data_IF_257642738555
#
_entry.id   IF_257642738555
#
_cell.length_a   1.000
_cell.length_b   1.000
_cell.length_c   1.000
_cell.angle_alpha   90.00
_cell.angle_beta   90.00
_cell.angle_gamma   90.00
#
_symmetry.space_group_name_H-M   'P 1'
#
loop_
_entity.id
_entity.type
_entity.pdbx_description
1 polymer ?
#
# COMPACT_ATOMS: atom_id res chain seq x y z
N UNK A 1 10.13 -41.35 -24.64
CA UNK A 1 10.61 -40.81 -23.28
C UNK A 1 9.51 -40.29 -22.24
N UNK A 2 9.29 -40.77 -21.88
CA UNK A 2 8.03 -39.97 -21.06
C UNK A 2 8.73 -38.85 -19.91
N UNK A 3 8.71 -37.73 -20.18
CA UNK A 3 9.37 -36.54 -19.59
C UNK A 3 8.26 -36.36 -18.26
N UNK A 4 8.98 -36.98 -17.18
CA UNK A 4 8.31 -36.19 -15.46
C UNK A 4 8.43 -35.02 -15.34
N UNK A 5 7.39 -34.67 -15.71
CA UNK A 5 6.64 -33.13 -14.93
C UNK A 5 6.63 -33.20 -13.83
N UNK A 6 7.59 -32.77 -13.08
CA UNK A 6 7.38 -32.65 -11.62
C UNK A 6 6.65 -31.27 -11.21
N UNK A 7 5.79 -31.46 -10.87
CA UNK A 7 4.44 -30.21 -10.19
C UNK A 7 4.87 -30.47 -8.64
N UNK A 8 5.86 -29.25 -8.84
CA UNK A 8 6.43 -28.41 -7.23
C UNK A 8 5.54 -28.09 -5.98
N UNK A 9 4.10 -27.95 -7.14
CA UNK A 9 3.08 -27.64 -5.97
C UNK A 9 2.15 -28.53 -5.02
N UNK A 10 3.39 -29.77 -4.92
CA UNK A 10 2.72 -30.83 -4.29
C UNK A 10 3.84 -31.40 -3.49
N UNK A 11 5.04 -30.42 -3.19
CA UNK A 11 5.30 -30.71 -2.16
C UNK A 11 5.38 -30.15 -1.06
N UNK A 12 4.47 -31.08 -0.26
CA UNK A 12 4.00 -30.28 1.15
C UNK A 12 5.23 -30.54 1.84
N UNK A 13 6.57 -30.05 1.96
CA UNK A 13 7.19 -30.17 3.12
C UNK A 13 6.32 -29.76 4.07
N UNK A 14 6.78 -30.94 4.95
CA UNK A 14 5.98 -31.24 6.44
C UNK A 14 6.90 -30.08 7.20
N UNK A 15 5.88 -28.54 7.42
CA UNK A 15 6.59 -27.55 8.06
C UNK A 15 6.48 -27.36 9.35
N UNK A 16 6.90 -28.41 9.66
CA UNK A 16 7.26 -28.27 11.45
C UNK A 16 8.47 -27.45 11.13
N UNK A 17 8.37 -26.35 10.77
CA UNK A 17 9.58 -25.31 10.85
C UNK A 17 9.94 -25.17 12.66
N UNK A 18 10.45 -26.11 13.36
CA UNK A 18 11.05 -26.19 14.66
C UNK A 18 12.05 -25.46 14.99
N UNK A 19 12.29 -24.19 13.98
CA UNK A 19 12.91 -22.89 14.12
C UNK A 19 12.63 -22.38 15.08
N UNK A 20 12.94 -21.65 16.31
CA UNK A 20 12.53 -21.26 17.38
C UNK A 20 12.23 -19.97 16.66
N UNK A 21 10.70 -19.62 17.51
CA UNK A 21 10.53 -17.94 17.03
C UNK A 21 11.06 -17.15 17.59
N UNK A 22 11.04 -15.68 16.72
CA UNK A 22 11.86 -14.76 16.95
C UNK A 22 11.22 -13.92 18.32
N UNK A 23 10.03 -13.94 17.87
CA UNK A 23 9.41 -13.25 19.32
C UNK A 23 8.44 -14.64 19.91
N UNK A 24 8.09 -14.23 21.27
CA UNK A 24 7.28 -15.47 21.72
C UNK A 24 5.89 -14.89 21.64
N UNK A 25 4.44 -15.77 21.45
CA UNK A 25 3.52 -15.35 21.81
C UNK A 25 3.18 -14.55 22.83
N UNK A 26 2.47 -13.79 22.97
CA UNK A 26 1.84 -13.15 23.97
C UNK A 26 3.07 -12.32 24.87
N UNK A 27 3.77 -12.22 24.26
CA UNK A 27 4.92 -11.11 24.18
C UNK A 27 4.19 -9.82 24.53
N UNK A 28 4.69 -8.73 25.45
CA UNK A 28 4.77 -7.34 25.00
C UNK A 28 5.62 -6.53 24.94
N UNK A 29 5.72 -6.05 23.77
CA UNK A 29 6.75 -4.85 23.10
C UNK A 29 6.98 -3.66 24.00
N UNK A 30 8.20 -3.28 23.81
CA UNK A 30 8.32 -1.99 24.77
C UNK A 30 7.27 -0.76 24.41
N UNK A 31 6.60 -0.45 23.28
CA UNK A 31 5.34 0.45 23.31
C UNK A 31 4.30 -0.23 23.93
N UNK A 32 3.85 -0.66 24.39
CA UNK A 32 2.74 -2.29 25.03
C UNK A 32 1.45 -2.85 23.87
N UNK A 33 2.94 -2.95 22.62
CA UNK A 33 1.81 -3.60 21.78
C UNK A 33 2.14 -5.22 22.33
N UNK A 34 0.82 -6.11 22.19
CA UNK A 34 1.28 -7.48 22.43
C UNK A 34 1.38 -8.47 21.37
N UNK A 35 1.92 -9.02 21.18
CA UNK A 35 2.08 -10.02 20.40
C UNK A 35 1.13 -11.27 20.21
N UNK A 36 0.42 -11.48 19.30
CA UNK A 36 -1.05 -12.12 19.25
C UNK A 36 -0.60 -13.40 18.38
N UNK A 37 -0.37 -13.34 17.21
CA UNK A 37 -0.49 -14.45 16.38
C UNK A 37 0.62 -14.39 15.27
N UNK A 38 1.91 -15.60 15.21
CA UNK A 38 2.53 -15.96 14.03
C UNK A 38 2.26 -16.21 12.80
N UNK A 39 2.56 -15.56 12.00
CA UNK A 39 1.55 -15.50 10.80
C UNK A 39 2.34 -16.11 9.76
N UNK A 40 4.12 -16.01 9.32
CA UNK A 40 4.44 -17.03 8.10
C UNK A 40 5.67 -16.12 8.89
N UNK A 41 6.90 -16.94 8.34
CA UNK A 41 8.62 -17.18 8.93
C UNK A 41 9.31 -16.98 7.74
N UNK A 42 10.82 -16.76 7.66
CA UNK A 42 11.85 -16.84 6.81
C UNK A 42 12.91 -17.40 7.72
N UNK A 43 14.04 -17.39 7.00
CA UNK A 43 15.24 -17.85 7.77
C UNK A 43 15.68 -16.85 8.84
N UNK A 44 15.39 -15.13 8.18
CA UNK A 44 16.12 -14.43 8.90
C UNK A 44 15.38 -13.39 8.98
N UNK A 45 13.86 -13.60 9.40
CA UNK A 45 12.84 -12.93 9.68
C UNK A 45 11.85 -13.40 9.70
N UNK A 46 10.72 -13.07 10.71
CA UNK A 46 9.20 -13.13 11.23
C UNK A 46 7.93 -12.44 11.00
N UNK A 47 6.79 -12.41 10.53
CA UNK A 47 5.71 -11.81 10.59
C UNK A 47 4.37 -12.07 11.44
N UNK A 48 4.10 -10.95 12.28
CA UNK A 48 3.54 -11.63 13.40
C UNK A 48 1.88 -10.31 13.41
N UNK A 49 1.16 -10.97 14.08
CA UNK A 49 0.03 -9.81 14.00
C UNK A 49 -0.46 -9.20 15.80
N UNK A 50 -0.60 -8.18 16.27
CA UNK A 50 -0.85 -7.81 17.21
C UNK A 50 -2.18 -8.85 18.01
N UNK A 51 -2.21 -8.90 19.37
CA UNK A 51 -3.37 -9.53 19.72
C UNK A 51 -4.76 -8.77 19.04
N UNK A 52 -4.14 -7.12 19.21
CA UNK A 52 -5.74 -6.38 18.72
C UNK A 52 -6.16 -6.25 17.33
N UNK A 53 -5.21 -6.91 16.81
CA UNK A 53 -5.00 -6.99 15.15
C UNK A 53 -4.94 -5.74 14.85
N UNK A 54 -4.88 -4.64 14.97
CA UNK A 54 -4.40 -3.09 14.90
C UNK A 54 -2.65 -2.98 14.09
N UNK A 55 -2.14 -4.39 14.16
CA UNK A 55 -0.90 -3.69 13.91
C UNK A 55 0.04 -5.19 13.53
N UNK A 56 0.47 -5.34 12.31
CA UNK A 56 1.16 -5.96 11.25
C UNK A 56 2.84 -5.46 11.63
N UNK A 57 3.38 -6.70 12.36
CA UNK A 57 5.11 -6.74 12.93
C UNK A 57 5.87 -7.70 12.18
N UNK A 58 6.98 -7.34 11.66
CA UNK A 58 7.99 -7.39 10.91
C UNK A 58 8.91 -7.47 11.83
N UNK A 59 9.47 -9.15 12.73
CA UNK A 59 10.75 -9.15 13.38
C UNK A 59 12.02 -9.40 12.39
N UNK A 60 12.75 -8.86 12.25
CA UNK A 60 14.08 -9.42 11.43
C UNK A 60 15.20 -9.39 11.90
N UNK A 61 16.41 -10.06 12.08
CA UNK A 61 17.52 -10.70 12.61
C UNK A 61 18.59 -9.55 12.06
N UNK A 62 19.20 -8.79 13.21
CA UNK A 62 20.18 -7.88 12.82
C UNK A 62 20.86 -7.63 11.81
N UNK A 63 21.48 -9.00 11.34
CA UNK A 63 22.16 -9.38 9.80
C UNK A 63 21.55 -8.95 8.77
N UNK A 64 20.17 -9.10 8.87
CA UNK A 64 19.34 -8.36 7.61
C UNK A 64 18.59 -7.38 7.60
N UNK A 65 18.37 -6.42 9.03
CA UNK A 65 17.85 -5.32 8.72
C UNK A 65 18.82 -4.60 9.00
N UNK A 66 20.01 -4.35 9.81
CA UNK A 66 21.26 -3.53 9.15
C UNK A 66 21.38 -3.40 7.48
N UNK A 67 21.48 -4.32 6.95
CA UNK A 67 22.04 -4.62 5.41
C UNK A 67 21.08 -3.76 4.91
N UNK A 68 19.23 -3.53 5.08
CA UNK A 68 18.74 -2.91 4.54
C UNK A 68 18.74 -1.57 4.93
N UNK A 69 19.39 -0.99 5.87
CA UNK A 69 19.82 0.38 6.34
C UNK A 69 20.77 0.60 5.62
N UNK A 70 22.07 -0.26 5.72
CA UNK A 70 23.63 0.07 4.74
C UNK A 70 22.95 0.70 3.31
N UNK A 71 22.52 -0.23 2.83
CA UNK A 71 21.52 -0.38 1.66
C UNK A 71 20.42 1.04 1.09
N UNK A 72 19.96 1.97 2.13
CA UNK A 72 19.17 2.34 1.82
C UNK A 72 17.64 2.13 1.31
N UNK A 73 17.33 0.74 1.54
CA UNK A 73 16.10 0.45 1.64
C UNK A 73 14.92 1.05 2.94
N UNK A 74 15.74 1.31 4.09
CA UNK A 74 15.01 1.71 5.72
C UNK A 74 16.26 3.29 6.12
N UNK A 75 15.56 3.73 6.91
CA UNK A 75 16.18 4.56 7.74
C UNK A 75 16.28 3.77 9.04
N UNK A 76 17.52 4.11 10.00
CA UNK A 76 17.80 3.49 11.14
C UNK A 76 16.72 3.60 12.15
N UNK A 77 16.10 5.02 12.28
CA UNK A 77 14.78 5.51 13.04
C UNK A 77 13.49 4.61 12.60
N UNK A 78 13.12 4.07 11.35
CA UNK A 78 12.11 3.36 11.14
C UNK A 78 12.45 1.96 12.00
N UNK A 79 13.26 1.55 12.53
CA UNK A 79 12.93 0.01 13.17
C UNK A 79 13.34 0.29 14.45
N UNK A 80 12.24 -0.49 15.47
CA UNK A 80 12.38 -0.47 16.82
C UNK A 80 13.71 -1.23 17.29
N UNK A 81 14.26 -1.51 18.08
CA UNK A 81 15.15 -2.44 18.69
C UNK A 81 14.35 -3.61 19.92
N UNK A 82 14.81 -4.63 19.57
CA UNK A 82 14.52 -5.38 20.33
C UNK A 82 15.60 -6.17 21.40
N UNK A 83 15.32 -6.09 22.52
CA UNK A 83 16.91 -6.68 23.28
C UNK A 83 16.54 -7.89 23.79
N UNK A 84 17.41 -8.87 24.12
CA UNK A 84 17.20 -9.92 24.85
C UNK A 84 17.30 -9.77 26.13
N UNK A 85 17.09 -10.79 27.00
CA UNK A 85 17.31 -10.70 28.67
C UNK A 85 19.01 -10.30 29.22
N UNK A 86 19.96 -10.07 28.10
CA UNK A 86 21.16 -9.68 28.61
C UNK A 86 21.31 -8.27 27.90
N UNK A 87 20.75 -8.00 27.95
CA UNK A 87 20.32 -6.03 26.73
C UNK A 87 21.22 -6.04 25.44
N UNK A 88 21.37 -7.50 24.86
CA UNK A 88 21.89 -7.51 23.75
C UNK A 88 20.94 -7.29 22.59
N UNK A 89 21.03 -6.76 21.36
CA UNK A 89 19.91 -6.82 20.13
C UNK A 89 19.90 -7.97 19.74
N UNK A 90 18.31 -8.75 19.59
CA UNK A 90 17.88 -9.94 19.69
C UNK A 90 17.10 -9.36 17.95
N UNK A 91 16.63 -8.83 17.58
CA UNK A 91 16.10 -8.31 16.54
C UNK A 91 15.68 -7.00 16.52
N UNK A 92 15.20 -6.67 15.08
CA UNK A 92 14.58 -5.43 14.50
C UNK A 92 13.32 -5.01 14.28
N UNK A 93 12.39 -4.46 15.02
CA UNK A 93 10.82 -4.48 14.75
C UNK A 93 10.20 -3.46 13.77
N UNK A 94 10.21 -3.47 12.94
CA UNK A 94 9.11 -2.90 12.26
C UNK A 94 7.60 -3.26 12.16
N UNK A 95 7.04 -1.72 12.41
CA UNK A 95 5.31 -1.86 12.99
C UNK A 95 5.05 -1.12 12.41
N UNK A 96 4.02 -2.02 11.21
CA UNK A 96 3.15 -1.32 10.60
C UNK A 96 1.57 -1.33 10.55
N UNK A 97 0.88 -0.18 10.71
CA UNK A 97 -0.59 -0.85 10.44
C UNK A 97 -1.28 -1.69 10.06
N UNK A 98 -2.12 -2.76 10.65
CA UNK A 98 -2.69 -3.49 9.64
C UNK A 98 -3.57 -3.08 8.66
N UNK A 99 -3.99 -2.29 8.68
CA UNK A 99 -4.38 -2.05 6.93
C UNK A 99 -3.25 -1.62 5.53
N UNK A 100 -2.03 -1.48 6.10
CA UNK A 100 -1.26 -1.82 5.04
C UNK A 100 -0.61 -3.09 4.51
N UNK A 101 0.11 -3.19 3.95
CA UNK A 101 0.82 -4.57 3.51
C UNK A 101 2.00 -4.18 3.95
N UNK A 102 2.56 -5.50 4.56
CA UNK A 102 3.62 -5.99 5.26
C UNK A 102 3.49 -7.50 4.89
N UNK A 103 4.05 -7.98 3.65
CA UNK A 103 3.82 -9.33 3.00
C UNK A 103 4.87 -9.55 2.68
N UNK A 104 5.26 -11.10 1.68
CA UNK A 104 5.93 -11.38 0.57
C UNK A 104 5.62 -10.87 -0.38
N UNK A 105 6.60 -10.67 -1.22
CA UNK A 105 6.19 -10.50 -2.65
C UNK A 105 4.95 -11.74 -3.84
N UNK A 106 5.35 -12.78 -3.30
CA UNK A 106 4.70 -13.71 -3.85
C UNK A 106 3.10 -13.77 -3.33
N UNK A 107 2.12 -13.65 -2.08
CA UNK A 107 1.39 -13.69 -1.08
C UNK A 107 0.44 -12.42 -1.64
N UNK A 108 1.39 -11.63 -2.31
CA UNK A 108 0.22 -10.41 -2.74
C UNK A 108 -0.69 -10.29 -4.02
N UNK A 109 -1.53 -9.97 -3.75
CA UNK A 109 -3.08 -10.01 -4.64
C UNK A 109 -3.90 -8.80 -3.99
N UNK A 110 -3.93 -8.04 -5.73
CA UNK A 110 -4.38 -7.00 -5.57
C UNK A 110 -6.00 -6.80 -6.01
N UNK A 111 -7.05 -8.09 -6.08
CA UNK A 111 -8.32 -8.29 -6.53
C UNK A 111 -9.19 -7.25 -7.06
N UNK A 112 -8.48 -6.61 -8.39
CA UNK A 112 -8.89 -5.53 -8.76
C UNK A 112 -8.89 -3.87 -8.46
N UNK A 113 -8.01 -3.80 -7.14
CA UNK A 113 -7.80 -2.64 -6.82
C UNK A 113 -6.93 -1.92 -7.78
N UNK A 114 -6.80 -0.95 -8.47
CA UNK A 114 -5.97 -0.07 -9.17
C UNK A 114 -4.97 0.74 -8.44
N UNK A 115 -5.48 1.23 -7.23
CA UNK A 115 -4.65 1.68 -5.98
C UNK A 115 -3.58 0.68 -5.67
N UNK A 116 -3.91 -0.39 -4.74
CA UNK A 116 -3.00 -1.40 -4.83
C UNK A 116 -2.04 -1.67 -5.86
N UNK A 117 -2.50 -2.36 -7.34
CA UNK A 117 -1.56 -2.09 -7.91
C UNK A 117 -0.40 -1.07 -8.56
N UNK A 118 -1.01 0.69 -8.01
CA UNK A 118 0.01 1.21 -8.25
C UNK A 118 0.62 0.98 -7.08
N UNK A 119 0.73 1.19 -5.91
CA UNK A 119 1.63 0.87 -4.77
C UNK A 119 2.50 0.32 -4.82
N UNK A 120 2.07 -1.56 -5.46
CA UNK A 120 3.35 -2.39 -5.59
C UNK A 120 4.23 -2.35 -6.51
N UNK A 121 3.61 -1.81 -7.61
CA UNK A 121 4.83 -1.12 -8.78
C UNK A 121 5.37 0.14 -8.00
N UNK A 122 5.13 1.44 -7.52
CA UNK A 122 6.07 1.93 -6.90
C UNK A 122 6.96 1.70 -6.10
N UNK A 123 6.95 0.21 -5.07
CA UNK A 123 7.83 -0.18 -4.35
C UNK A 123 8.93 -0.92 -5.13
N UNK A 124 8.14 -1.65 -6.30
CA UNK A 124 9.38 -1.84 -6.91
C UNK A 124 10.25 -1.01 -7.71
N UNK A 125 9.66 -0.09 -8.26
CA UNK A 125 10.68 1.13 -8.93
C UNK A 125 11.79 1.39 -7.82
N UNK A 126 10.70 2.00 -6.26
CA UNK A 126 11.98 2.53 -5.32
C UNK A 126 12.66 1.22 -5.40
N UNK A 127 12.64 0.50 -5.11
CA UNK A 127 13.77 -0.49 -4.87
C UNK A 127 14.48 -0.26 -5.75
N UNK A 128 14.24 -0.66 -7.40
CA UNK A 128 15.09 -0.84 -8.31
C UNK A 128 15.56 0.70 -8.48
N UNK A 129 15.47 1.97 -7.76
CA UNK A 129 16.41 3.01 -7.99
C UNK A 129 17.37 2.78 -7.19
N UNK A 130 17.46 2.13 -5.76
CA UNK A 130 18.65 1.67 -4.88
C UNK A 130 19.23 0.49 -5.86
N UNK A 131 18.67 -0.23 -5.85
CA UNK A 131 19.46 -1.64 -6.51
C UNK A 131 18.77 -2.11 -7.82
N UNK A 132 19.46 -1.83 -9.21
CA UNK A 132 18.57 -2.28 -10.62
C UNK A 132 18.36 -4.00 -10.51
N UNK A 133 19.79 -4.63 -9.79
CA UNK A 133 19.67 -5.75 -10.08
C UNK A 133 19.10 -6.90 -8.92
N UNK A 134 18.53 -6.47 -7.73
CA UNK A 134 18.22 -6.73 -6.62
C UNK A 134 17.31 -8.37 -7.15
N UNK A 135 17.28 -9.10 -6.59
CA UNK A 135 15.75 -9.82 -6.74
C UNK A 135 14.87 -9.68 -5.66
N UNK A 136 13.85 -9.24 -6.11
CA UNK A 136 12.28 -9.02 -5.53
C UNK A 136 11.64 -9.76 -5.08
N UNK A 137 12.06 -10.84 -6.05
CA UNK A 137 10.78 -12.10 -5.94
C UNK A 137 10.40 -12.33 -4.36
N UNK A 138 12.02 -12.97 -3.60
CA UNK A 138 11.37 -13.02 -2.22
C UNK A 138 11.39 -11.91 -1.33
N UNK A 139 10.95 -10.79 -2.18
CA UNK A 139 11.28 -9.67 -1.03
C UNK A 139 9.91 -9.48 -0.88
N UNK A 140 9.94 -8.69 0.86
CA UNK A 140 8.85 -8.54 1.46
C UNK A 140 8.62 -7.06 1.69
N UNK A 141 7.34 -6.75 0.61
CA UNK A 141 6.15 -5.14 0.58
C UNK A 141 6.31 -4.67 1.63
N UNK A 142 6.72 -3.68 2.00
CA UNK A 142 6.49 -2.72 3.22
C UNK A 142 6.06 -1.51 2.77
N UNK A 143 4.45 -1.59 2.51
CA UNK A 143 3.97 -0.43 2.16
C UNK A 143 4.21 0.79 2.85
N UNK A 144 4.41 0.90 4.34
CA UNK A 144 4.31 2.03 5.05
C UNK A 144 5.70 2.83 4.84
N UNK A 145 6.75 2.34 3.72
CA UNK A 145 7.86 3.24 3.50
C UNK A 145 8.18 2.97 1.94
N UNK A 146 6.59 2.08 1.45
CA UNK A 146 6.80 2.11 -0.08
C UNK A 146 8.02 1.38 -0.77
N UNK A 147 8.75 0.35 -0.42
CA UNK A 147 9.88 -0.48 -0.54
C UNK A 147 9.12 -2.10 -0.50
N UNK A 148 10.16 -2.67 -1.30
CA UNK A 148 10.40 -4.02 -1.03
C UNK A 148 12.05 -4.50 -0.73
N UNK A 149 11.69 -4.87 0.81
CA UNK A 149 12.82 -5.15 0.98
C UNK A 149 13.67 -6.69 0.53
N UNK A 150 14.97 -6.62 0.17
CA UNK A 150 14.86 -8.13 -0.24
C UNK A 150 15.79 -8.64 0.60
N UNK A 151 15.19 -10.09 0.61
CA UNK A 151 15.79 -11.55 2.19
C UNK A 151 16.75 -12.11 1.68
N UNK A 152 17.73 -11.48 0.10
CA UNK A 152 19.13 -12.07 -0.39
C UNK A 152 18.87 -13.53 -0.47
N UNK A 153 17.74 -14.36 -0.39
CA UNK A 153 17.46 -15.62 -0.83
C UNK A 153 18.54 -16.49 -2.33
N UNK A 154 18.92 -17.11 -2.04
CA UNK A 154 19.40 -17.65 -3.54
C UNK A 154 18.30 -18.28 -4.93
N UNK A 155 17.08 -17.50 -4.68
CA UNK A 155 15.82 -18.01 -5.88
C UNK A 155 16.26 -17.66 -6.88
N UNK A 156 15.78 -18.07 -7.93
CA UNK A 156 15.94 -17.77 -9.13
C UNK A 156 15.04 -16.36 -9.48
N UNK A 157 15.96 -15.16 -10.13
CA UNK A 157 15.35 -14.20 -10.60
C UNK A 157 14.01 -14.73 -11.35
N UNK A 158 13.17 -13.31 -11.17
CA UNK A 158 11.78 -13.27 -12.21
C UNK A 158 11.61 -11.97 -12.44
N UNK A 159 10.97 -11.71 -13.58
CA UNK A 159 11.50 -10.47 -14.37
C UNK A 159 9.87 -9.30 -13.31
N UNK A 160 10.53 -8.33 -13.54
CA UNK A 160 9.41 -7.40 -12.78
C UNK A 160 7.88 -7.12 -13.25
N UNK A 161 7.88 -7.68 -14.27
CA UNK A 161 6.48 -7.66 -15.36
C UNK A 161 6.21 -8.94 -14.92
N UNK A 162 6.58 -9.98 -14.52
CA UNK A 162 6.07 -11.32 -14.05
C UNK A 162 5.61 -11.41 -12.66
N UNK A 163 6.41 -10.82 -11.88
CA UNK A 163 6.20 -9.95 -10.71
C UNK A 163 5.18 -9.68 -10.39
N UNK A 164 4.64 -8.10 -11.52
CA UNK A 164 3.55 -7.11 -11.35
C UNK A 164 2.51 -8.59 -11.82
N UNK A 165 2.52 -9.58 -12.90
CA UNK A 165 1.68 -10.40 -12.88
C UNK A 165 0.95 -10.95 -12.26
N UNK A 166 1.51 -11.48 -11.20
CA UNK A 166 1.77 -12.46 -10.23
C UNK A 166 0.68 -12.04 -9.28
N UNK A 167 0.74 -10.42 -9.05
CA UNK A 167 0.08 -9.60 -8.25
C UNK A 167 -0.81 -9.68 -8.35
N UNK A 168 -1.53 -8.88 -9.95
CA UNK A 168 -2.43 -8.65 -10.61
C UNK A 168 -3.64 -9.99 -10.83
N UNK A 169 -2.90 -11.49 -11.09
CA UNK A 169 -3.52 -12.22 -11.15
C UNK A 169 -4.53 -12.72 -10.10
N UNK A 170 -5.85 -13.87 -10.57
CA UNK A 170 -6.51 -14.28 -9.78
C UNK A 170 -6.08 -15.47 -9.41
N UNK A 171 -6.62 -15.45 -8.12
CA UNK A 171 -6.68 -16.83 -7.06
C UNK A 171 -6.24 -18.15 -7.98
N UNK A 172 -6.95 -18.45 -9.23
CA UNK A 172 -6.92 -19.48 -9.65
C UNK A 172 -6.18 -19.49 -10.79
N UNK A 173 -5.22 -18.59 -10.57
CA UNK A 173 -4.85 -18.05 -12.13
C UNK A 173 -3.00 -18.68 -12.15
N UNK A 174 -2.60 -19.12 -13.02
CA UNK A 174 -1.49 -19.91 -13.18
C UNK A 174 -0.12 -19.08 -12.77
N UNK A 175 0.78 -18.94 -11.97
CA UNK A 175 2.05 -17.87 -11.60
C UNK A 175 2.75 -18.26 -13.04
N UNK A 176 3.59 -16.72 -13.03
CA UNK A 176 4.25 -15.94 -14.45
C UNK A 176 5.66 -15.89 -13.80
N UNK A 177 6.38 -17.33 -14.57
CA UNK A 177 8.11 -17.33 -13.66
C UNK A 177 8.89 -17.56 -14.78
N UNK A 178 8.77 -16.35 -15.89
CA UNK A 178 9.62 -15.96 -16.52
C UNK A 178 10.62 -15.00 -16.54
N UNK A 179 12.05 -15.25 -16.04
CA UNK A 179 13.03 -14.69 -16.15
C UNK A 179 13.24 -13.74 -16.75
N UNK A 180 14.02 -12.61 -16.85
CA UNK A 180 14.59 -11.24 -17.49
C UNK A 180 15.09 -12.14 -19.21
N UNK A 181 15.27 -13.20 -19.30
CA UNK A 181 15.84 -13.33 -19.87
C UNK A 181 15.10 -14.65 -20.92
N UNK A 182 13.99 -14.83 -20.47
CA UNK A 182 12.69 -15.22 -21.04
C UNK A 182 12.18 -14.75 -22.12
N UNK A 183 12.22 -12.94 -21.13
CA UNK A 183 11.54 -12.00 -22.27
C UNK A 183 12.46 -11.80 -23.25
N UNK A 184 13.89 -11.74 -22.69
CA UNK A 184 14.82 -10.70 -23.66
C UNK A 184 14.73 -11.86 -24.99
N UNK A 185 14.22 -13.26 -24.83
CA UNK A 185 14.51 -14.18 -25.78
C UNK A 185 13.15 -13.92 -26.64
N UNK A 186 11.73 -13.38 -26.69
CA UNK A 186 10.71 -13.59 -26.73
C UNK A 186 10.64 -12.26 -28.03
N UNK A 187 11.69 -11.25 -27.26
CA UNK A 187 11.49 -10.12 -27.59
C UNK A 187 12.57 -9.48 -28.97
N UNK A 188 12.80 -10.76 -28.94
CA UNK A 188 14.30 -10.29 -29.83
C UNK A 188 15.72 -9.56 -29.17
N UNK A 189 15.58 -9.64 -27.70
CA UNK A 189 16.55 -9.00 -26.75
C UNK A 189 16.22 -6.76 -26.52
N UNK A 190 14.93 -6.95 -26.75
CA UNK A 190 14.60 -5.45 -26.90
C UNK A 190 13.94 -5.10 -25.21
N UNK A 191 13.66 -6.50 -24.90
CA UNK A 191 13.23 -5.99 -23.33
C UNK A 191 13.36 -7.21 -22.07
N UNK A 192 13.92 -6.85 -21.39
CA UNK A 192 13.97 -7.64 -20.01
C UNK A 192 12.85 -8.19 -19.62
N UNK A 193 11.82 -7.54 -19.34
CA UNK A 193 10.68 -7.65 -18.42
C UNK A 193 11.16 -6.97 -17.16
N UNK A 194 11.56 -5.21 -17.75
CA UNK A 194 11.24 -4.31 -16.76
C UNK A 194 10.34 -3.66 -16.52
N UNK A 195 9.73 -3.39 -15.74
CA UNK A 195 8.39 -2.42 -15.36
C UNK A 195 8.80 -0.60 -15.58
N UNK A 196 8.45 -0.40 -16.46
CA UNK A 196 7.59 1.05 -16.51
C UNK A 196 6.35 1.31 -16.71
N UNK A 197 5.97 2.46 -16.58
CA UNK A 197 4.49 2.74 -16.84
C UNK A 197 4.03 2.47 -18.35
N UNK A 198 4.15 2.23 -19.38
CA UNK A 198 3.76 1.79 -20.45
C UNK A 198 4.01 0.07 -20.19
N UNK A 199 4.29 -0.19 -19.83
CA UNK A 199 4.28 -2.17 -19.81
C UNK A 199 3.34 -1.88 -17.86
N UNK A 200 3.42 -1.21 -17.49
CA UNK A 200 2.46 -1.22 -16.20
C UNK A 200 0.96 -1.18 -17.08
N UNK A 201 0.63 -0.06 -17.45
CA UNK A 201 -0.63 0.10 -18.10
C UNK A 201 -0.60 -1.05 -18.76
N UNK A 202 -0.02 -1.91 -19.82
CA UNK A 202 -0.44 -2.76 -20.77
C UNK A 202 -0.64 -3.81 -19.45
N UNK A 203 -0.13 -4.30 -18.53
CA UNK A 203 -0.53 -5.25 -17.62
C UNK A 203 -1.29 -5.44 -17.08
N UNK A 204 -1.93 -3.99 -16.37
CA UNK A 204 -3.62 -3.06 -16.20
C UNK A 204 -4.66 -3.63 -17.03
N UNK A 205 -4.32 -3.56 -17.97
CA UNK A 205 -5.09 -3.70 -19.50
C UNK A 205 -5.66 -5.04 -19.70
N UNK A 206 -4.23 -5.80 -19.95
CA UNK A 206 -4.60 -7.33 -19.66
C UNK A 206 -5.46 -7.76 -18.95
N UNK A 207 -5.34 -7.11 -17.88
CA UNK A 207 -6.05 -8.01 -16.45
C UNK A 207 -7.67 -7.05 -15.77
N UNK A 208 -7.87 -6.57 -17.28
CA UNK A 208 -9.39 -5.56 -17.28
C UNK A 208 -9.78 -4.65 -16.35
N UNK A 209 -7.98 -4.38 -15.81
CA UNK A 209 -8.29 -2.72 -15.03
C UNK A 209 -8.17 -1.56 -16.04
N UNK A 210 -8.87 -0.50 -14.87
CA UNK A 210 -8.75 0.82 -15.39
C UNK A 210 -7.40 0.95 -15.61
N UNK A 211 -6.97 1.95 -16.81
CA UNK A 211 -5.77 2.28 -17.18
C UNK A 211 -5.15 3.90 -16.79
N UNK A 212 -4.47 4.24 -16.58
CA UNK A 212 -4.02 5.78 -16.51
C UNK A 212 -4.34 6.80 -17.98
N UNK A 213 -5.11 7.67 -17.72
CA UNK A 213 -5.19 8.31 -19.10
C UNK A 213 -4.79 9.79 -18.61
N UNK A 214 -4.49 10.27 -17.96
CA UNK A 214 -4.18 11.26 -17.31
C UNK A 214 -2.53 11.36 -16.95
N UNK A 215 -1.60 12.40 -17.67
CA UNK A 215 -0.73 12.80 -17.37
C UNK A 215 -0.53 12.94 -15.80
N UNK A 216 0.70 12.12 -15.11
CA UNK A 216 1.48 12.98 -13.71
C UNK A 216 1.93 14.31 -13.79
N UNK A 217 1.34 14.68 -12.76
CA UNK A 217 2.04 16.32 -12.41
C UNK A 217 3.55 15.95 -12.20
N UNK A 218 3.86 15.23 -11.31
CA UNK A 218 5.19 14.44 -10.87
C UNK A 218 5.74 13.29 -11.44
N UNK A 219 7.21 13.57 -11.67
CA UNK A 219 8.07 12.15 -12.61
C UNK A 219 8.60 11.10 -11.16
N UNK A 220 8.55 10.28 -11.96
CA UNK A 220 9.18 8.96 -10.67
C UNK A 220 10.37 9.75 -10.61
N UNK A 221 11.37 9.74 -9.42
CA UNK A 221 12.36 10.12 -9.04
C UNK A 221 12.47 11.35 -8.54
N UNK A 222 11.60 11.95 -8.96
CA UNK A 222 11.58 13.79 -8.58
C UNK A 222 11.33 14.48 -7.14
N UNK A 223 12.59 15.56 -6.87
CA UNK A 223 12.86 16.22 -5.74
C UNK A 223 11.31 16.44 -4.83
N UNK A 224 11.17 16.16 -3.66
CA UNK A 224 9.64 16.84 -3.14
C UNK A 224 9.84 17.42 -1.85
N UNK A 225 11.48 17.71 -1.36
CA UNK A 225 12.01 18.27 0.22
C UNK A 225 10.79 19.38 -0.06
N UNK A 226 10.75 20.44 -0.47
CA UNK A 226 10.25 21.75 -0.87
C UNK A 226 8.75 21.41 -0.14
N UNK A 227 7.92 20.19 -0.73
CA UNK A 227 6.73 20.03 -0.25
C UNK A 227 6.78 19.60 1.35
N UNK A 228 7.65 18.34 1.54
CA UNK A 228 7.99 17.54 2.64
C UNK A 228 8.86 17.71 3.29
N UNK A 229 8.86 19.48 4.13
CA UNK A 229 9.79 19.79 4.89
C UNK A 229 9.81 18.84 5.84
N UNK A 230 9.63 17.66 6.69
CA UNK A 230 9.95 16.40 7.55
C UNK A 230 11.05 15.76 7.07
N UNK A 231 11.56 15.63 6.02
CA UNK A 231 12.62 14.89 5.88
C UNK A 231 13.49 15.31 4.13
N UNK A 232 15.08 14.93 4.89
CA UNK A 232 15.99 15.82 3.41
C UNK A 232 16.01 14.36 2.16
N UNK A 233 15.42 14.72 1.15
CA UNK A 233 16.19 13.94 -0.15
C UNK A 233 15.26 13.26 -0.26
N UNK A 234 13.78 13.26 0.27
CA UNK A 234 12.21 12.82 -0.01
C UNK A 234 12.14 13.08 -1.31
N UNK A 235 12.08 11.65 -2.37
CA UNK A 235 11.48 11.64 -3.96
C UNK A 235 10.13 11.06 -4.20
N UNK A 236 9.86 11.24 -4.90
CA UNK A 236 8.50 10.50 -5.91
C UNK A 236 8.93 9.07 -5.88
N UNK A 237 8.10 8.26 -5.69
CA UNK A 237 8.60 7.08 -6.03
C UNK A 237 7.26 6.20 -6.89
N UNK A 238 6.40 7.15 -6.75
CA UNK A 238 5.04 6.49 -8.33
C UNK A 238 4.00 7.40 -7.76
N UNK A 239 3.07 7.82 -9.07
CA UNK A 239 1.56 7.54 -8.60
C UNK A 239 0.62 6.51 -8.13
N UNK A 240 -0.15 6.89 -7.62
CA UNK A 240 -0.84 6.17 -6.56
C UNK A 240 -2.46 6.28 -6.93
N UNK A 241 -2.90 7.36 -7.47
CA UNK A 241 -4.17 7.63 -7.86
C UNK A 241 -3.84 9.07 -9.15
N UNK A 242 -4.41 9.14 -10.16
CA UNK A 242 -4.27 9.84 -11.13
C UNK A 242 -5.79 10.42 -11.67
N UNK A 243 -6.57 11.38 -11.25
CA UNK A 243 -7.65 12.31 -11.50
C UNK A 243 -7.62 13.53 -11.98
N UNK A 244 -8.79 13.94 -12.58
CA UNK A 244 -8.34 15.38 -13.04
C UNK A 244 -8.28 16.50 -11.91
N UNK A 245 -9.57 16.26 -10.54
CA UNK A 245 -9.09 16.81 -9.64
C UNK A 245 -8.09 16.61 -8.52
N UNK A 246 -7.84 15.93 -8.47
CA UNK A 246 -6.43 15.09 -7.22
C UNK A 246 -5.61 14.08 -8.11
N UNK A 247 -4.19 14.10 -7.72
CA UNK A 247 -2.82 13.14 -7.97
C UNK A 247 -2.76 12.79 -6.54
N UNK A 248 -2.43 11.74 -6.28
CA UNK A 248 -2.08 11.22 -4.84
C UNK A 248 -0.55 10.33 -5.76
N UNK A 249 0.74 10.75 -4.69
CA UNK A 249 2.03 10.26 -4.71
C UNK A 249 2.55 9.84 -4.01
N UNK A 250 3.13 7.94 -3.78
CA UNK A 250 4.40 7.62 -2.94
C UNK A 250 5.81 8.55 -2.76
N UNK A 251 6.00 8.54 -1.78
CA UNK A 251 7.38 9.15 -1.75
C UNK A 251 8.26 8.04 -1.39
N UNK A 252 9.37 8.24 -1.02
CA UNK A 252 10.24 7.38 -0.46
C UNK A 252 10.49 7.36 1.03
N UNK A 253 9.76 8.66 1.63
CA UNK A 253 9.32 8.75 3.11
C UNK A 253 7.86 7.73 3.71
N UNK A 254 7.90 8.00 5.12
CA UNK A 254 6.81 7.48 5.62
C UNK A 254 5.42 8.30 4.77
N UNK A 255 5.45 9.38 4.27
CA UNK A 255 4.11 10.31 3.51
C UNK A 255 3.65 10.10 2.43
N UNK A 256 2.67 10.57 1.97
CA UNK A 256 2.37 10.61 0.79
C UNK A 256 1.88 12.56 0.02
N UNK A 257 2.24 12.28 -1.13
CA UNK A 257 1.88 14.08 -1.27
C UNK A 257 0.55 13.69 -2.06
N UNK A 258 -0.38 14.32 -1.60
CA UNK A 258 -1.94 14.75 -2.56
C UNK A 258 -1.54 16.27 -2.73
N UNK A 259 -1.52 16.20 -4.54
CA UNK A 259 -1.70 17.29 -5.22
C UNK A 259 -3.09 17.43 -5.44
N UNK A 260 -3.37 18.45 -5.36
CA UNK A 260 -5.02 19.52 -5.57
C UNK A 260 -4.91 20.41 -6.92
N UNK A 261 -5.68 20.15 -7.72
CA UNK A 261 -6.04 21.32 -8.96
C UNK A 261 -6.66 21.99 -8.35
N UNK A 262 -6.17 23.37 -8.97
CA UNK A 262 -6.43 24.78 -8.30
C UNK A 262 -7.95 25.17 -8.04
N UNK A 263 -8.92 24.67 -8.55
CA UNK A 263 -10.04 25.42 -9.38
C UNK A 263 -10.92 24.64 -7.80
N UNK A 264 -10.73 23.62 -7.79
CA UNK A 264 -11.06 22.17 -6.74
C UNK A 264 -10.60 22.57 -5.57
N UNK A 265 -9.24 23.08 -5.44
CA UNK A 265 -8.55 23.25 -3.85
C UNK A 265 -9.50 24.41 -3.72
N UNK A 266 -9.63 25.82 -4.50
CA UNK A 266 -10.54 26.52 -4.02
C UNK A 266 -11.95 26.26 -3.43
N UNK A 267 -12.41 25.67 -4.20
CA UNK A 267 -13.92 25.54 -3.82
C UNK A 267 -13.96 24.46 -3.02
N UNK A 268 -13.21 23.68 -2.30
CA UNK A 268 -13.27 23.16 -0.79
C UNK A 268 -12.36 24.15 0.10
N UNK A 269 -11.82 24.87 -0.23
CA UNK A 269 -11.53 26.04 0.88
C UNK A 269 -12.98 27.05 0.88
N UNK A 270 -13.36 27.28 -0.18
CA UNK A 270 -14.45 28.32 0.50
C UNK A 270 -15.89 27.56 0.80
N UNK A 271 -15.63 26.19 0.83
CA UNK A 271 -16.91 25.08 1.29
C UNK A 271 -16.12 25.02 2.89
N UNK A 272 -15.38 25.40 3.20
CA UNK A 272 -14.26 24.54 4.77
C UNK A 272 -14.40 23.80 4.93
N UNK A 273 -13.82 23.12 4.08
CA UNK A 273 -13.86 21.82 3.59
C UNK A 273 -12.27 21.08 4.13
N UNK A 274 -11.42 22.04 3.57
CA UNK A 274 -9.74 22.14 3.77
C UNK A 274 -9.80 23.67 4.31
N UNK A 275 -8.34 23.57 5.41
CA UNK A 275 -8.15 25.17 5.41
C UNK A 275 -6.65 25.58 4.15
N UNK A 276 -6.79 26.71 4.04
CA UNK A 276 -5.84 27.43 3.36
C UNK A 276 -4.57 27.41 3.43
N UNK A 277 -4.29 27.44 4.78
CA UNK A 277 -2.80 27.52 5.48
C UNK A 277 -2.27 26.06 5.70
N UNK A 278 -3.14 24.53 5.13
CA UNK A 278 -2.26 23.52 4.86
C UNK A 278 -1.80 23.37 3.35
N UNK A 279 -2.01 23.81 3.04
CA UNK A 279 -1.90 23.52 1.42
C UNK A 279 -0.76 24.61 0.88
N UNK A 280 0.59 23.91 0.36
CA UNK A 280 1.27 24.52 -0.33
C UNK A 280 0.80 24.99 -1.74
N UNK A 281 1.40 26.49 -2.25
CA UNK A 281 1.62 26.82 -3.98
C UNK A 281 2.27 26.20 -4.36
N UNK A 282 2.05 25.20 -5.31
CA UNK A 282 3.07 24.50 -6.47
C UNK A 282 3.01 25.12 -7.66
N UNK A 283 3.96 25.89 -8.74
CA UNK A 283 4.10 26.33 -9.68
C UNK A 283 4.05 25.07 -10.69
N UNK A 284 3.44 24.47 -11.50
CA UNK A 284 3.57 23.37 -12.64
C UNK A 284 3.22 24.07 -14.02
N UNK A 285 4.32 24.00 -14.24
CA UNK A 285 3.71 24.18 -16.19
C UNK A 285 2.85 25.38 -16.54
N UNK A 286 2.60 26.07 -15.52
CA UNK A 286 2.04 27.67 -15.95
C UNK A 286 0.25 26.91 -15.08
N UNK A 287 0.04 26.00 -14.40
CA UNK A 287 -1.03 26.28 -13.56
C UNK A 287 -0.42 25.96 -11.91
N UNK A 288 -1.15 26.71 -11.50
CA UNK A 288 -0.72 26.60 -9.91
C UNK A 288 -1.56 25.64 -8.94
N UNK A 289 -1.03 24.18 -8.93
CA UNK A 289 -1.65 23.08 -8.41
C UNK A 289 -1.03 23.78 -6.59
N UNK A 290 -1.94 22.67 -5.95
CA UNK A 290 -1.59 22.66 -4.23
C UNK A 290 -1.17 21.69 -4.06
N UNK A 291 -0.11 21.10 -2.98
CA UNK A 291 0.46 20.44 -2.64
C UNK A 291 0.00 20.11 -0.93
N UNK A 292 0.20 18.97 -0.52
CA UNK A 292 -0.42 18.79 1.12
C UNK A 292 0.03 17.38 1.43
N UNK A 293 1.41 17.24 2.22
CA UNK A 293 2.13 16.03 2.67
C UNK A 293 1.11 15.32 3.73
N UNK A 294 0.86 13.69 3.15
CA UNK A 294 0.12 13.39 4.65
C UNK A 294 1.08 11.99 4.93
N UNK A 295 0.36 11.76 6.36
CA UNK A 295 1.06 10.79 6.81
C UNK A 295 0.99 9.02 5.93
N UNK A 296 1.57 8.57 5.66
CA UNK A 296 1.30 7.67 5.00
C UNK A 296 0.74 6.29 5.47
N UNK A 297 0.87 5.73 6.98
CA UNK A 297 0.04 5.60 8.14
C UNK A 297 -1.17 5.70 7.93
N UNK A 298 -1.97 6.81 7.57
CA UNK A 298 -3.09 7.51 7.31
C UNK A 298 -4.29 6.60 6.27
N UNK A 299 -4.92 6.27 5.58
CA UNK A 299 -5.67 6.06 4.62
C UNK A 299 -5.89 7.46 4.12
N UNK A 300 -5.53 7.61 2.28
CA UNK A 300 -5.74 8.51 1.40
C UNK A 300 -6.09 7.68 0.25
N UNK A 301 -7.38 7.38 -0.38
CA UNK A 301 -7.64 6.76 -1.03
C UNK A 301 -8.97 7.27 -1.65
N UNK A 302 -9.36 7.03 -2.64
CA UNK A 302 -10.92 7.08 -3.49
C UNK A 302 -11.65 5.84 -2.90
N UNK A 303 -13.18 6.18 -2.82
CA UNK A 303 -13.96 5.48 -2.30
C UNK A 303 -14.33 4.33 -2.98
N UNK A 304 -14.28 4.58 -4.47
CA UNK A 304 -14.61 3.77 -5.66
C UNK A 304 -12.60 2.97 -6.09
N UNK A 305 -11.67 3.20 -5.62
CA UNK A 305 -10.70 2.39 -5.89
C UNK A 305 -10.01 1.83 -4.59
N UNK A 306 -10.41 1.51 -3.55
CA UNK A 306 -9.92 1.10 -1.94
C UNK A 306 -8.77 0.54 -2.18
N UNK A 307 -7.89 0.90 -1.48
CA UNK A 307 -6.36 0.61 -1.58
C UNK A 307 -6.52 -0.99 -0.45
N UNK A 308 -6.98 -0.55 1.10
CA UNK A 308 -7.08 -1.64 1.99
C UNK A 308 -8.69 -2.08 2.94
N UNK A 309 -8.77 -2.54 3.18
CA UNK A 309 -10.11 -3.28 4.55
C UNK A 309 -9.71 -2.57 5.13
N UNK A 310 -10.96 -2.21 5.63
CA UNK A 310 -11.20 -1.91 7.18
C UNK A 310 -11.23 -2.53 8.31
N UNK A 311 -10.40 -1.91 9.52
CA UNK A 311 -10.74 -3.00 10.46
C UNK A 311 -12.04 -1.89 11.04
N UNK A 312 -12.84 -2.52 12.29
CA UNK A 312 -14.06 -2.42 12.74
C UNK A 312 -13.88 -0.89 13.10
N UNK A 313 -13.02 -0.15 14.03
CA UNK A 313 -12.69 1.38 13.77
C UNK A 313 -12.64 1.70 13.35
N UNK A 314 -11.79 1.61 11.79
CA UNK A 314 -11.88 2.32 10.48
C UNK A 314 -12.86 2.26 9.93
N UNK A 315 -13.74 1.88 10.07
CA UNK A 315 -15.04 1.29 9.34
C UNK A 315 -15.80 2.49 10.15
N UNK A 316 -15.90 2.73 11.66
CA UNK A 316 -16.98 3.70 12.09
C UNK A 316 -16.10 4.89 11.41
N UNK A 317 -15.02 5.08 12.09
CA UNK A 317 -14.29 6.75 11.72
C UNK A 317 -15.08 7.12 10.36
N UNK A 318 -15.14 6.34 9.07
CA UNK A 318 -15.18 6.48 7.94
C UNK A 318 -16.67 6.37 7.54
N UNK A 319 -17.56 5.47 8.08
CA UNK A 319 -19.11 6.28 8.59
C UNK A 319 -19.64 7.41 8.88
N UNK A 320 -18.34 8.32 9.93
CA UNK A 320 -18.84 9.37 10.41
C UNK A 320 -18.00 10.26 9.73
N UNK A 321 -16.91 9.90 8.88
CA UNK A 321 -16.27 10.95 8.06
C UNK A 321 -17.95 11.15 7.20
N UNK A 322 -18.23 10.46 6.18
CA UNK A 322 -19.09 10.47 5.39
C UNK A 322 -20.77 11.01 6.20
N UNK A 323 -21.01 10.82 7.32
CA UNK A 323 -22.22 11.47 7.98
C UNK A 323 -22.12 12.95 7.94
N UNK A 324 -21.26 13.14 8.34
CA UNK A 324 -20.36 14.55 8.87
C UNK A 324 -20.46 15.54 7.45
N UNK A 325 -19.70 14.70 5.97
CA UNK A 325 -19.88 15.00 4.69
C UNK A 325 -21.12 15.42 4.30
N UNK A 326 -21.87 14.41 4.15
CA UNK A 326 -23.32 14.54 4.03
C UNK A 326 -24.14 16.05 4.45
N UNK A 327 -24.14 16.10 5.82
CA UNK A 327 -24.55 16.89 6.70
C UNK A 327 -24.03 18.79 6.41
N UNK A 328 -22.53 18.43 5.90
CA UNK A 328 -22.03 19.89 5.17
C UNK A 328 -22.15 20.02 3.60
N UNK A 329 -22.93 18.68 2.86
CA UNK A 329 -22.86 18.90 1.51
C UNK A 329 -24.18 18.06 0.98
N UNK A 330 -25.34 18.78 1.26
CA UNK A 330 -26.79 17.87 1.00
C UNK A 330 -26.66 17.03 -0.35
N UNK A 331 -26.03 17.52 -1.25
CA UNK A 331 -26.47 17.33 -2.68
C UNK A 331 -24.90 16.55 -3.46
N UNK A 332 -23.78 16.66 -2.71
CA UNK A 332 -22.65 16.08 -2.92
C UNK A 332 -22.71 14.64 -3.23
N UNK A 333 -21.78 14.09 -4.60
CA UNK A 333 -22.16 12.50 -4.87
C UNK A 333 -20.59 12.80 -4.10
N UNK A 334 -20.78 11.23 -3.31
CA UNK A 334 -19.21 10.48 -2.38
C UNK A 334 -18.59 9.69 -3.40
N UNK A 335 -19.48 8.71 -4.39
CA UNK A 335 -19.17 7.40 -4.87
C UNK A 335 -17.64 7.59 -5.69
N UNK A 336 -17.00 8.57 -5.90
CA UNK A 336 -15.92 8.75 -6.11
C UNK A 336 -14.87 9.69 -5.13
N UNK A 337 -15.09 9.92 -4.30
CA UNK A 337 -14.95 10.99 -3.03
C UNK A 337 -13.36 10.61 -2.63
N UNK A 338 -12.65 11.15 -1.94
CA UNK A 338 -11.45 11.44 -1.21
C UNK A 338 -11.76 11.41 -0.14
N UNK A 339 -11.58 9.76 0.63
CA UNK A 339 -11.23 10.04 1.61
C UNK A 339 -9.85 10.08 3.04
N UNK A 340 -9.73 11.21 3.52
CA UNK A 340 -8.08 11.35 4.02
C UNK A 340 -8.59 11.15 5.84
N UNK A 341 -8.36 10.20 6.25
CA UNK A 341 -8.20 9.87 7.71
C UNK A 341 -8.02 10.13 8.72
N UNK A 342 -6.93 10.83 8.37
CA UNK A 342 -6.05 12.00 9.65
C UNK A 342 -6.91 12.95 9.52
N UNK A 343 -7.59 13.56 8.76
CA UNK A 343 -8.32 14.61 8.85
C UNK A 343 -9.55 14.45 9.32
N UNK A 344 -10.24 12.79 9.05
CA UNK A 344 -11.23 12.53 8.93
C UNK A 344 -12.49 13.22 8.16
N UNK A 345 -11.95 13.35 6.88
CA UNK A 345 -12.42 14.66 6.17
C UNK A 345 -13.18 13.11 4.78
N UNK A 346 -13.94 13.54 4.06
CA UNK A 346 -14.47 12.72 2.83
C UNK A 346 -14.79 14.47 1.64
N UNK A 347 -13.64 14.32 0.71
CA UNK A 347 -13.38 14.98 -0.43
C UNK A 347 -14.49 15.19 -1.53
N UNK A 348 -15.91 15.51 -2.00
CA UNK A 348 -16.15 14.85 -2.94
C UNK A 348 -15.32 15.54 -4.36
N UNK A 349 -15.18 14.78 -5.23
CA UNK A 349 -15.19 15.30 -6.52
C UNK A 349 -16.43 15.98 -7.36
N UNK A 350 -17.37 15.73 -7.27
CA UNK A 350 -19.04 16.49 -7.04
C UNK A 350 -19.92 16.89 -6.24
N UNK A 351 -19.90 18.37 -5.88
CA UNK A 351 -20.86 18.88 -5.29
C UNK A 351 -22.30 18.37 -5.84
N UNK A 352 -22.61 18.29 -6.64
CA UNK A 352 -23.83 17.48 -6.89
C UNK A 352 -24.44 16.45 -7.44
N UNK A 353 -25.43 15.73 -7.36
CA UNK A 353 -25.95 14.36 -7.74
C UNK A 353 -25.84 12.88 -6.65
N UNK A 354 -25.89 13.44 -5.35
CA UNK A 354 -25.95 12.11 -4.64
C UNK A 354 -26.72 12.16 -3.37
N UNK A 355 -27.20 11.42 -3.10
CA UNK A 355 -28.10 10.99 -1.51
C UNK A 355 -27.59 10.11 -1.07
N UNK A 356 -28.53 10.37 -0.11
CA UNK A 356 -28.49 9.33 1.41
C UNK A 356 -28.54 8.18 1.30
N UNK A 357 -28.99 7.64 0.55
CA UNK A 357 -29.55 6.21 -0.19
C UNK A 357 -28.36 5.90 -0.68
N UNK A 358 -27.60 6.43 -1.31
CA UNK A 358 -26.36 6.36 -2.36
C UNK A 358 -25.17 5.73 -1.22
N UNK A 359 -25.06 6.65 -0.08
CA UNK A 359 -23.81 6.88 1.00
C UNK A 359 -23.99 5.91 1.50
N UNK A 360 -25.51 5.13 2.02
CA UNK A 360 -25.62 3.97 2.89
C UNK A 360 -25.16 2.36 2.15
N UNK A 361 -25.31 2.94 0.88
CA UNK A 361 -24.82 1.65 0.07
C UNK A 361 -23.39 1.50 -0.04
N UNK A 362 -22.87 2.69 -0.58
CA UNK A 362 -21.46 3.16 -0.74
C UNK A 362 -21.02 2.20 0.70
N UNK A 363 -20.80 2.69 1.85
CA UNK A 363 -20.59 2.11 3.02
C UNK A 363 -20.27 0.96 3.56
N UNK A 364 -21.62 0.27 2.65
CA UNK A 364 -21.88 -1.48 2.83
C UNK A 364 -21.03 -1.89 1.72
N UNK A 365 -20.54 -1.23 0.51
CA UNK A 365 -19.89 -2.19 -0.52
C UNK A 365 -18.86 -2.02 0.00
N UNK A 366 -18.36 -0.95 0.45
CA UNK A 366 -16.83 -0.58 0.97
C UNK A 366 -16.57 -1.30 2.13
N UNK A 367 -17.45 -2.05 3.41
CA UNK A 367 -17.22 -2.70 4.05
C UNK A 367 -17.11 -4.63 3.62
N UNK A 368 -17.94 -4.62 3.07
CA UNK A 368 -18.14 -5.78 2.68
C UNK A 368 -17.26 -6.62 1.97
N UNK A 369 -16.21 -5.85 0.94
CA UNK A 369 -15.20 -6.09 -0.23
C UNK A 369 -14.07 -5.67 0.12
N UNK A 370 -13.45 -5.41 1.17
CA UNK A 370 -11.75 -5.25 1.68
C UNK A 370 -11.17 -6.89 1.70
N UNK A 371 -10.01 -7.03 2.03
CA UNK A 371 -9.44 -8.08 2.39
C UNK A 371 -9.61 -8.28 3.94
N UNK A 372 -10.14 -7.41 4.79
CA UNK A 372 -10.17 -7.37 6.18
C UNK A 372 -11.77 -7.81 6.57
N UNK A 373 -12.04 -7.64 4.88
CA UNK A 373 -13.87 -7.82 5.17
C UNK A 373 -14.35 -9.19 5.14
N UNK A 374 -13.64 -10.13 5.10
CA UNK A 374 -13.72 -11.48 5.46
C UNK A 374 -14.43 -12.18 6.95
N UNK A 375 -14.07 -11.13 7.90
CA UNK A 375 -14.52 -12.16 9.19
C UNK A 375 -15.74 -12.46 9.54
N UNK A 376 -16.76 -13.16 9.79
CA UNK A 376 -18.16 -13.55 9.96
C UNK A 376 -18.33 -12.52 10.98
N UNK A 377 -18.25 -11.71 11.64
CA UNK A 377 -18.44 -10.55 12.31
C UNK A 377 -18.61 -8.82 11.87
N UNK A 378 -18.97 -9.26 10.50
CA UNK A 378 -18.78 -7.82 9.94
C UNK A 378 -20.24 -7.52 9.51
N UNK A 379 -21.46 -8.07 9.40
CA UNK A 379 -22.94 -8.27 9.43
C UNK A 379 -23.75 -7.04 10.57
N UNK A 380 -22.70 -7.14 11.72
CA UNK A 380 -22.73 -6.01 12.47
C UNK A 380 -22.24 -4.65 12.51
N UNK A 381 -21.33 -4.62 12.07
CA UNK A 381 -20.26 -3.61 11.91
C UNK A 381 -21.18 -2.43 10.34
N UNK A 382 -21.67 -3.80 9.29
CA UNK A 382 -22.15 -3.22 8.04
C UNK A 382 -23.37 -1.88 8.97
N UNK A 383 -24.18 -2.77 9.43
CA UNK A 383 -25.60 -1.78 9.89
C UNK A 383 -25.41 -1.26 11.30
N UNK A 384 -24.04 -1.56 11.98
CA UNK A 384 -23.63 -0.03 12.75
C UNK A 384 -23.28 1.04 11.80
N UNK A 385 -22.27 1.01 10.70
CA UNK A 385 -22.26 1.78 9.57
C UNK A 385 -23.38 2.70 9.03
N UNK A 386 -23.87 1.48 8.41
CA UNK A 386 -25.26 2.21 7.73
C UNK A 386 -26.70 3.17 8.77
N UNK A 387 -26.35 2.90 9.84
CA UNK A 387 -27.02 3.23 11.10
C UNK A 387 -26.30 4.98 11.21
N UNK A 388 -25.31 4.58 11.39
CA UNK A 388 -24.09 5.94 11.51
C UNK A 388 -24.59 7.00 10.04
N UNK A 389 -24.44 6.89 9.12
CA UNK A 389 -24.42 7.01 7.81
C UNK A 389 -26.48 7.54 7.86
N UNK A 390 -26.69 6.90 8.17
CA UNK A 390 -28.62 6.44 7.81
C UNK A 390 -28.92 8.03 9.32
N UNK A 391 -28.43 8.68 10.20
CA UNK A 391 -28.38 9.38 11.17
C UNK A 391 -28.07 10.70 10.36
#
# INVERSE_FOLDING_TARGET
MAGFSINESLFVIDMDDDSPSILQVGEILADGIKIGVDRDRGEEFAFYVSEDGRFDILAAKPRLAERWVQEGYLQKHMLQLHLDAHDEIDCYLLISPSSHILARMTDIRVYGSRYYAHMVASAMWHSRNRDAHINLRDGIICELYGVVLPTYTLTPMVADLALLNNVLRGQYDSEDLRSPDDFARESNNSSFGGLNRISFNQALKAHNMAVDTIEPYFQLGEAVDDFVQLQTHAIITGALELRPEFQLYATSSDMVLLVLENQWAQELIDRNLLLQMNLKPVPLGGEPVKALPLPRRYAVEALNNRHCGLNQSAAFDLALALQRARHKMPEASFKDALYVQELGLVLPTRFSGGNKSEDVALIREIVSTGPFAQGPFLADVVKSCEAIVSA
#
